data_IF_802585399548
#
_entry.id   IF_802585399548
#
_cell.length_a   1.000
_cell.length_b   1.000
_cell.length_c   1.000
_cell.angle_alpha   90.00
_cell.angle_beta   90.00
_cell.angle_gamma   90.00
#
_symmetry.space_group_name_H-M   'P 1'
#
loop_
_entity.id
_entity.type
_entity.pdbx_description
1 polymer ?
#
# COMPACT_ATOMS: atom_id res chain seq x y z
N UNK A 1 20.23 -42.65 38.50
CA UNK A 1 18.79 -42.10 38.81
C UNK A 1 18.66 -40.62 38.31
N UNK A 2 19.80 -39.82 38.80
CA UNK A 2 19.94 -38.10 38.49
C UNK A 2 19.52 -38.12 36.98
N UNK A 3 20.55 -38.83 36.34
CA UNK A 3 20.49 -38.19 34.93
C UNK A 3 19.57 -38.88 34.03
N UNK A 4 18.52 -40.33 34.51
CA UNK A 4 17.82 -40.04 33.88
C UNK A 4 16.63 -39.22 33.80
N UNK A 5 16.29 -38.43 35.25
CA UNK A 5 15.62 -37.53 35.42
C UNK A 5 15.85 -36.02 34.17
N UNK A 6 17.16 -35.51 34.58
CA UNK A 6 17.68 -34.36 33.70
C UNK A 6 17.04 -34.85 32.30
N UNK A 7 17.63 -35.99 31.03
CA UNK A 7 17.18 -36.17 30.28
C UNK A 7 15.95 -36.36 29.87
N UNK A 8 14.84 -36.68 30.58
CA UNK A 8 13.57 -36.57 30.55
C UNK A 8 13.29 -35.14 30.62
N UNK A 9 13.15 -34.12 31.57
CA UNK A 9 13.85 -33.02 31.22
C UNK A 9 14.18 -31.88 30.42
N UNK A 10 14.91 -32.30 30.05
CA UNK A 10 15.21 -31.42 28.51
C UNK A 10 14.91 -32.17 27.26
N UNK A 11 14.27 -33.11 27.41
CA UNK A 11 12.69 -34.26 26.68
C UNK A 11 11.82 -33.46 26.06
N UNK A 12 11.13 -33.16 27.83
CA UNK A 12 10.37 -32.32 27.72
C UNK A 12 10.40 -31.15 27.46
N UNK A 13 11.30 -30.35 27.78
CA UNK A 13 11.45 -29.02 27.26
C UNK A 13 11.25 -29.11 25.81
N UNK A 14 12.30 -30.10 24.92
CA UNK A 14 12.56 -29.67 23.96
C UNK A 14 10.93 -30.02 22.88
N UNK A 15 10.60 -30.77 23.47
CA UNK A 15 8.90 -31.38 23.23
C UNK A 15 7.76 -30.04 23.57
N UNK A 16 8.06 -29.33 24.81
CA UNK A 16 7.41 -27.73 24.76
C UNK A 16 7.94 -26.72 24.01
N UNK A 17 9.60 -26.82 23.82
CA UNK A 17 9.79 -26.12 22.43
C UNK A 17 9.46 -26.30 21.14
N UNK A 18 8.69 -27.71 20.71
CA UNK A 18 8.76 -28.22 19.36
C UNK A 18 7.11 -28.01 19.27
N UNK A 19 6.13 -28.25 20.29
CA UNK A 19 4.90 -28.05 20.36
C UNK A 19 4.45 -26.84 20.62
N UNK A 20 5.46 -25.90 20.67
CA UNK A 20 5.08 -24.04 20.16
C UNK A 20 5.65 -23.81 18.43
N UNK A 21 4.67 -24.81 17.88
CA UNK A 21 4.49 -24.32 16.35
C UNK A 21 3.89 -22.46 16.67
N UNK A 22 3.90 -22.30 15.76
CA UNK A 22 3.10 -20.82 15.72
C UNK A 22 2.01 -21.10 15.28
N UNK A 23 0.95 -20.76 16.53
CA UNK A 23 -0.08 -21.29 16.26
C UNK A 23 -0.94 -19.63 16.17
N UNK A 24 -1.52 -19.27 15.04
CA UNK A 24 -1.92 -18.50 14.19
C UNK A 24 -0.74 -17.76 12.80
N UNK A 25 -0.08 -18.43 12.28
CA UNK A 25 0.79 -17.84 10.90
C UNK A 25 -0.32 -16.83 10.45
N UNK A 26 -0.25 -15.61 10.38
CA UNK A 26 -0.99 -15.00 9.70
C UNK A 26 -0.53 -14.83 7.68
N UNK A 27 -1.26 -15.48 6.67
CA UNK A 27 -1.04 -15.78 5.74
C UNK A 27 -1.42 -14.29 5.21
N UNK A 28 -0.84 -14.15 3.73
CA UNK A 28 -1.16 -13.24 2.95
C UNK A 28 -2.72 -13.62 2.40
N UNK A 29 -3.50 -12.96 2.20
CA UNK A 29 -4.88 -13.13 1.80
C UNK A 29 -4.58 -13.06 -0.02
N UNK A 30 -5.15 -13.57 -0.77
CA UNK A 30 -4.75 -13.99 -2.41
C UNK A 30 -5.53 -12.57 -2.86
N UNK A 31 -4.94 -11.69 -3.19
CA UNK A 31 -5.16 -10.49 -3.93
C UNK A 31 -5.51 -9.59 -3.14
N UNK A 32 -5.30 -9.76 -1.80
CA UNK A 32 -5.42 -8.47 -0.71
C UNK A 32 -4.31 -8.37 -0.69
N UNK A 33 -4.06 -7.11 0.16
CA UNK A 33 -3.08 -6.59 1.25
C UNK A 33 -2.01 -7.50 1.98
N UNK A 34 -0.67 -7.45 1.60
CA UNK A 34 0.05 -8.91 2.14
C UNK A 34 0.09 -8.40 3.64
N UNK A 35 0.82 -9.41 5.03
CA UNK A 35 0.68 -9.22 6.35
C UNK A 35 2.12 -8.72 6.26
N UNK A 36 1.93 -6.85 7.43
CA UNK A 36 2.82 -6.36 7.33
C UNK A 36 3.04 -5.23 5.90
N UNK A 37 2.26 -5.56 4.94
CA UNK A 37 2.95 -4.71 3.86
C UNK A 37 3.13 -3.15 4.04
N UNK A 38 4.24 -2.84 3.81
CA UNK A 38 4.61 -1.16 4.18
C UNK A 38 4.46 -0.86 2.66
N UNK A 39 4.39 -1.12 1.54
CA UNK A 39 3.99 -0.61 -0.15
C UNK A 39 2.91 -0.78 -0.73
N UNK A 40 2.75 -0.35 -1.46
CA UNK A 40 1.47 -0.34 -2.32
C UNK A 40 1.26 -2.22 -3.05
N UNK A 41 0.06 -2.66 -2.53
CA UNK A 41 -0.36 -3.57 -3.44
C UNK A 41 0.22 -4.19 -4.55
N UNK A 42 0.57 -4.89 -4.94
CA UNK A 42 1.03 -5.83 -6.58
C UNK A 42 0.18 -4.93 -7.71
N UNK A 43 0.95 -4.79 -8.66
CA UNK A 43 0.09 -4.08 -9.54
C UNK A 43 -0.33 -5.36 -10.76
N UNK A 44 -1.51 -5.12 -10.95
CA UNK A 44 -2.28 -6.24 -11.98
C UNK A 44 -2.64 -5.85 -13.32
N UNK A 45 -2.21 -4.15 -13.49
CA UNK A 45 -2.90 -3.68 -14.54
C UNK A 45 -1.69 -2.77 -15.19
N UNK A 46 -1.55 -2.47 -16.30
CA UNK A 46 -1.12 -1.59 -16.73
C UNK A 46 -0.43 -0.03 -15.98
N UNK A 47 -1.92 0.62 -16.31
CA UNK A 47 -2.02 1.31 -15.14
C UNK A 47 -1.30 1.61 -13.91
N UNK A 48 -1.55 0.54 -13.02
CA UNK A 48 -1.01 0.38 -11.37
C UNK A 48 0.54 0.10 -11.60
N UNK A 49 0.98 -0.33 -12.64
CA UNK A 49 2.60 -0.45 -13.00
C UNK A 49 2.94 0.76 -12.98
N UNK A 50 2.70 1.50 -13.65
CA UNK A 50 2.78 2.97 -13.98
C UNK A 50 3.13 3.62 -12.85
N UNK A 51 1.91 3.72 -12.39
CA UNK A 51 1.15 4.41 -10.82
C UNK A 51 2.42 3.76 -9.67
N UNK A 52 2.79 2.68 -9.64
CA UNK A 52 3.39 2.00 -9.15
C UNK A 52 5.29 2.40 -9.46
N UNK A 53 5.96 2.26 -10.01
CA UNK A 53 6.59 2.86 -11.20
C UNK A 53 6.95 4.94 -10.12
N UNK A 54 6.10 5.22 -10.82
CA UNK A 54 5.90 6.66 -10.45
C UNK A 54 5.91 7.08 -8.96
N UNK A 55 5.46 6.11 -8.32
CA UNK A 55 5.66 6.34 -6.86
C UNK A 55 6.80 5.98 -5.89
N UNK A 56 7.06 5.08 -6.42
CA UNK A 56 8.95 4.52 -6.22
C UNK A 56 9.78 5.56 -6.67
N UNK A 57 9.64 6.08 -7.96
CA UNK A 57 10.77 7.45 -8.31
C UNK A 57 10.35 8.42 -7.03
N UNK A 58 9.26 8.71 -7.00
CA UNK A 58 9.16 9.89 -5.70
C UNK A 58 9.54 9.87 -4.61
N UNK A 59 9.27 8.43 -4.34
CA UNK A 59 9.85 8.29 -2.87
C UNK A 59 11.63 7.94 -2.82
N UNK A 60 12.14 8.07 -3.83
CA UNK A 60 13.74 8.28 -3.89
C UNK A 60 14.08 9.60 -3.86
N UNK A 61 13.34 10.31 -4.75
CA UNK A 61 13.32 12.12 -5.09
C UNK A 61 13.21 12.22 -3.12
N UNK A 62 12.25 12.52 -2.88
CA UNK A 62 12.23 12.39 -1.28
C UNK A 62 13.10 12.15 -0.61
N UNK A 63 13.81 11.02 -0.55
CA UNK A 63 14.76 10.02 0.33
C UNK A 63 15.80 11.01 0.17
N UNK A 64 16.44 11.09 -1.46
CA UNK A 64 17.37 12.37 -1.61
C UNK A 64 17.48 13.56 -0.81
N UNK A 65 16.36 14.17 -0.89
CA UNK A 65 16.03 15.82 -0.31
C UNK A 65 16.36 15.27 1.28
N UNK A 66 15.63 14.49 1.49
CA UNK A 66 15.72 14.33 2.77
C UNK A 66 17.11 14.24 3.80
N UNK A 67 17.87 13.48 2.89
CA UNK A 67 19.47 13.26 3.45
C UNK A 67 20.23 14.14 3.13
N UNK A 68 19.87 15.48 1.90
CA UNK A 68 20.43 16.68 1.61
C UNK A 68 20.16 17.29 2.99
N UNK A 69 19.04 17.54 3.23
CA UNK A 69 18.57 18.47 4.06
C UNK A 69 18.62 18.27 5.42
N UNK A 70 18.76 16.89 5.87
CA UNK A 70 19.17 16.27 7.63
C UNK A 70 20.80 16.30 7.42
N UNK A 71 21.58 15.90 6.46
CA UNK A 71 23.23 16.18 6.57
C UNK A 71 23.66 17.65 6.30
N UNK A 72 22.83 18.30 5.95
CA UNK A 72 23.46 19.89 6.04
C UNK A 72 23.00 20.37 7.47
N UNK A 73 22.02 20.35 7.89
CA UNK A 73 21.63 20.34 9.54
C UNK A 73 22.57 19.76 10.39
N UNK A 74 22.80 18.30 9.98
CA UNK A 74 23.77 17.86 11.14
C UNK A 74 24.57 18.35 10.98
N UNK A 75 25.23 18.69 9.91
CA UNK A 75 26.50 19.10 9.65
C UNK A 75 26.55 20.37 10.09
N UNK A 76 25.73 21.16 10.48
CA UNK A 76 25.86 22.64 10.86
C UNK A 76 25.95 22.56 12.42
N UNK A 77 24.98 21.58 12.90
CA UNK A 77 24.98 21.23 14.63
C UNK A 77 26.34 20.65 14.70
N UNK A 78 27.15 20.24 14.26
CA UNK A 78 28.60 19.57 14.71
C UNK A 78 29.39 20.45 14.64
N UNK A 79 29.61 21.30 13.16
CA UNK A 79 30.28 22.43 13.04
C UNK A 79 30.37 23.63 13.68
N UNK A 80 29.13 24.20 13.95
CA UNK A 80 28.83 25.63 14.13
C UNK A 80 28.66 25.34 15.54
N UNK A 81 28.59 24.68 16.56
CA UNK A 81 28.39 24.51 18.33
C UNK A 81 29.10 25.48 19.00
N UNK A 82 28.62 26.30 19.25
CA UNK A 82 29.50 26.60 20.86
C UNK A 82 30.75 26.49 21.25
N UNK A 83 30.48 25.10 21.59
CA UNK A 83 31.59 24.07 22.36
C UNK A 83 32.56 23.82 21.88
N UNK A 84 32.67 24.03 20.12
CA UNK A 84 33.85 24.31 19.39
C UNK A 84 34.46 25.72 18.88
N UNK A 85 34.10 26.18 19.66
CA UNK A 85 34.53 27.80 19.87
C UNK A 85 34.10 28.27 18.85
N UNK A 86 33.07 28.44 17.93
CA UNK A 86 32.91 28.66 16.48
C UNK A 86 32.16 29.75 16.70
N UNK A 87 32.43 31.06 16.36
CA UNK A 87 32.11 32.59 15.80
C UNK A 87 31.31 32.72 14.52
N UNK A 88 30.18 33.12 15.54
CA UNK A 88 29.28 33.63 14.71
C UNK A 88 29.63 34.35 12.98
N UNK A 89 29.18 34.14 12.42
CA UNK A 89 29.37 35.00 11.09
C UNK A 89 28.31 36.19 10.61
N UNK A 90 28.67 37.45 10.10
CA UNK A 90 27.86 38.89 10.38
C UNK A 90 27.39 38.95 8.73
N UNK A 91 27.31 37.75 7.87
CA UNK A 91 26.40 37.82 6.60
C UNK A 91 24.73 37.66 6.90
N UNK A 92 24.26 38.75 6.11
CA UNK A 92 22.88 38.36 6.20
C UNK A 92 21.98 38.29 4.72
N UNK A 93 22.27 37.99 3.36
CA UNK A 93 21.67 37.66 2.34
C UNK A 93 22.99 36.92 1.38
N UNK A 94 22.56 36.08 0.81
CA UNK A 94 23.14 35.65 -0.29
C UNK A 94 22.05 35.65 -1.79
N UNK A 95 22.15 36.54 -2.73
CA UNK A 95 21.42 36.35 -3.98
C UNK A 95 21.87 35.10 -4.15
N UNK A 96 22.82 34.81 -4.37
CA UNK A 96 23.59 33.57 -5.71
C UNK A 96 22.70 31.96 -4.49
N UNK A 97 22.87 31.93 -3.40
CA UNK A 97 22.03 30.53 -2.97
C UNK A 97 20.81 31.08 -3.37
N UNK A 98 19.78 32.05 -2.86
CA UNK A 98 18.43 32.52 -3.19
C UNK A 98 18.39 31.78 -4.27
N UNK A 99 18.90 32.17 -5.30
CA UNK A 99 18.49 31.88 -6.86
C UNK A 99 19.05 30.17 -6.92
N UNK A 100 19.96 29.50 -6.28
CA UNK A 100 20.11 27.83 -6.13
C UNK A 100 19.39 27.46 -5.69
N UNK A 101 18.48 27.87 -4.38
CA UNK A 101 17.57 27.10 -3.77
C UNK A 101 15.88 27.04 -4.26
N UNK A 102 16.04 28.15 -5.60
CA UNK A 102 14.74 28.58 -6.00
C UNK A 102 14.63 27.57 -7.08
N UNK A 103 15.39 27.88 -8.21
CA UNK A 103 15.55 27.42 -9.53
C UNK A 103 15.72 25.99 -9.05
N UNK A 104 16.76 24.81 -8.42
CA UNK A 104 16.76 23.49 -8.25
C UNK A 104 15.66 22.88 -8.19
N UNK A 105 14.39 23.36 -6.84
CA UNK A 105 12.99 22.64 -6.74
C UNK A 105 12.44 22.70 -8.08
N UNK A 106 12.39 24.16 -8.49
CA UNK A 106 11.74 24.78 -9.17
C UNK A 106 11.75 23.46 -10.64
N UNK A 107 12.96 22.97 -11.14
CA UNK A 107 13.69 21.95 -12.02
C UNK A 107 13.47 20.95 -11.71
N UNK A 108 13.08 20.57 -10.49
CA UNK A 108 12.81 18.70 -9.95
C UNK A 108 11.41 18.90 -10.32
N UNK A 109 10.53 19.73 -9.89
CA UNK A 109 8.96 19.43 -9.70
C UNK A 109 8.44 19.36 -11.65
N UNK A 110 9.84 20.25 -12.32
CA UNK A 110 9.35 20.20 -14.04
C UNK A 110 9.34 18.35 -14.40
N UNK A 111 10.34 17.88 -13.81
CA UNK A 111 10.96 16.92 -13.83
C UNK A 111 10.01 15.86 -13.55
N UNK A 112 9.39 15.73 -12.70
CA UNK A 112 8.38 15.02 -11.97
C UNK A 112 6.80 15.29 -12.90
N UNK A 113 6.77 16.22 -12.83
CA UNK A 113 5.53 16.59 -13.71
C UNK A 113 5.12 15.94 -15.62
N UNK A 114 6.03 15.47 -16.05
CA UNK A 114 6.18 15.20 -17.29
C UNK A 114 5.85 13.49 -17.01
N UNK A 115 6.28 12.84 -16.70
CA UNK A 115 6.03 11.38 -16.10
C UNK A 115 4.80 11.25 -15.44
N UNK A 116 4.30 12.05 -14.69
CA UNK A 116 3.10 12.05 -14.08
C UNK A 116 1.76 12.51 -14.82
N UNK A 117 1.95 13.04 -15.40
CA UNK A 117 0.96 14.12 -16.80
C UNK A 117 0.42 13.10 -17.63
N UNK A 118 1.91 12.29 -17.82
CA UNK A 118 1.53 11.22 -19.32
C UNK A 118 0.56 10.07 -18.38
N UNK A 119 0.87 9.66 -16.84
CA UNK A 119 -0.12 8.42 -16.19
C UNK A 119 -1.14 8.76 -16.61
N UNK A 120 -1.31 9.93 -15.89
CA UNK A 120 -3.14 10.90 -15.43
C UNK A 120 -3.51 10.60 -17.09
N UNK A 121 -2.78 11.18 -18.42
CA UNK A 121 -3.53 10.48 -19.32
C UNK A 121 -4.02 9.80 -19.80
N UNK A 122 -3.28 8.69 -20.04
CA UNK A 122 -3.35 7.31 -19.73
C UNK A 122 -4.68 6.98 -19.27
N UNK A 123 -4.53 7.13 -17.88
CA UNK A 123 -5.84 6.75 -16.90
C UNK A 123 -7.16 7.53 -16.85
N UNK A 124 -7.25 8.21 -17.85
CA UNK A 124 -8.22 9.00 -18.51
C UNK A 124 -8.71 8.62 -19.62
N UNK A 125 -7.88 7.47 -20.11
CA UNK A 125 -8.57 6.76 -22.29
C UNK A 125 -9.38 5.55 -21.57
N UNK A 126 -10.85 6.03 -21.75
CA UNK A 126 -11.54 4.96 -21.73
C UNK A 126 -12.52 4.58 -23.22
N UNK A 127 -11.32 5.21 -24.15
CA UNK A 127 -11.75 4.46 -25.59
C UNK A 127 -10.80 2.70 -25.75
N UNK A 128 -11.83 2.26 -26.85
CA UNK A 128 -11.41 1.18 -27.11
C UNK A 128 -11.62 0.19 -26.74
N UNK A 129 -12.56 -0.05 -25.21
CA UNK A 129 -12.96 -0.66 -24.16
C UNK A 129 -13.32 -2.42 -25.23
N UNK A 130 -12.69 -3.60 -23.91
CA UNK A 130 -13.39 -4.57 -25.18
C UNK A 130 -15.15 -4.90 -24.11
N UNK A 131 -15.15 -4.70 -23.04
CA UNK A 131 -15.91 -4.76 -22.21
C UNK A 131 -16.63 -3.51 -21.31
N UNK A 132 -18.06 -3.19 -21.15
CA UNK A 132 -18.18 -1.89 -20.93
C UNK A 132 -19.16 -2.46 -20.03
N UNK A 133 -19.18 -2.15 -18.06
CA UNK A 133 -19.87 -2.27 -17.29
C UNK A 133 -20.16 -1.11 -16.09
N UNK A 134 -21.57 -1.55 -16.36
CA UNK A 134 -22.01 0.02 -15.53
C UNK A 134 -22.13 -0.68 -14.13
N UNK A 135 -21.21 0.11 -12.84
CA UNK A 135 -21.35 0.19 -11.83
C UNK A 135 -22.28 0.83 -10.88
N UNK A 136 -23.17 0.46 -10.05
CA UNK A 136 -24.24 1.60 -9.47
C UNK A 136 -23.97 1.13 -8.17
N UNK A 137 -23.91 2.53 -7.31
CA UNK A 137 -23.76 2.57 -6.04
C UNK A 137 -25.08 2.60 -5.38
N UNK A 138 -25.54 1.85 -4.48
CA UNK A 138 -26.10 1.62 -3.27
C UNK A 138 -26.16 1.77 -2.31
N UNK A 139 -27.35 1.81 -1.33
CA UNK A 139 -26.92 1.79 0.10
C UNK A 139 -26.48 0.86 0.78
N UNK A 140 -24.99 0.53 0.77
CA UNK A 140 -24.42 -0.40 1.46
C UNK A 140 -24.18 -1.75 0.08
N UNK A 141 -24.41 -1.68 -0.85
CA UNK A 141 -24.55 -2.48 -1.98
C UNK A 141 -23.95 -1.97 -3.46
N UNK A 142 -23.48 -3.19 -4.16
CA UNK A 142 -22.86 -2.15 -5.49
C UNK A 142 -23.97 -3.03 -6.47
N UNK A 143 -24.52 -2.72 -7.60
CA UNK A 143 -25.34 -2.96 -8.43
C UNK A 143 -24.07 -2.72 -9.90
N UNK A 144 -24.18 -3.84 -10.73
CA UNK A 144 -23.54 -4.36 -12.12
C UNK A 144 -24.43 -4.80 -13.34
N UNK A 145 -24.23 -4.02 -14.07
CA UNK A 145 -24.84 -4.00 -15.45
C UNK A 145 -23.80 -4.44 -16.53
N UNK A 146 -23.79 -5.34 -16.80
CA UNK A 146 -23.12 -5.86 -18.27
C UNK A 146 -23.42 -5.30 -19.44
N UNK A 147 -23.20 -3.86 -19.96
CA UNK A 147 -24.04 -2.84 -21.14
C UNK A 147 -23.38 -3.65 -22.38
N UNK A 148 -21.78 -4.04 -22.55
CA UNK A 148 -21.57 -4.52 -23.93
C UNK A 148 -20.40 -5.28 -23.73
N UNK A 149 -20.31 -6.43 -24.48
CA UNK A 149 -19.21 -7.36 -24.69
C UNK A 149 -19.21 -8.66 -24.20
N UNK A 150 -18.24 -9.44 -23.61
CA UNK A 150 -18.77 -10.89 -23.14
C UNK A 150 -19.71 -10.95 -21.66
N UNK A 151 -20.56 -11.25 -21.43
CA UNK A 151 -21.93 -11.33 -20.60
C UNK A 151 -22.67 -9.84 -21.26
N UNK A 152 -22.61 -9.70 -22.21
CA UNK A 152 -23.71 -8.39 -22.43
C UNK A 152 -24.85 -9.09 -22.01
N UNK A 153 -26.06 -8.36 -21.18
CA UNK A 153 -27.17 -7.99 -20.38
C UNK A 153 -27.15 -8.92 -19.52
N UNK A 154 -26.25 -9.49 -18.55
CA UNK A 154 -26.07 -9.94 -17.42
C UNK A 154 -26.21 -8.45 -16.47
N UNK A 155 -27.13 -8.77 -15.26
CA UNK A 155 -27.16 -7.72 -14.39
C UNK A 155 -27.74 -8.65 -12.64
N UNK A 156 -26.90 -8.15 -12.27
CA UNK A 156 -26.79 -8.53 -10.50
C UNK A 156 -26.50 -7.25 -9.13
N UNK A 157 -27.08 -7.68 -7.94
CA UNK A 157 -26.56 -6.87 -6.86
C UNK A 157 -25.57 -7.61 -6.32
N UNK A 158 -24.54 -7.06 -5.61
CA UNK A 158 -23.83 -7.70 -5.11
C UNK A 158 -23.20 -6.92 -4.16
N UNK A 159 -23.77 -7.72 -2.76
CA UNK A 159 -23.69 -7.84 -0.98
C UNK A 159 -22.94 -8.58 -0.69
N UNK A 160 -22.42 -7.97 0.62
CA UNK A 160 -21.39 -8.39 1.55
C UNK A 160 -22.15 -9.58 2.09
N UNK A 161 -21.20 -10.51 1.90
CA UNK A 161 -21.44 -11.64 2.18
C UNK A 161 -21.02 -12.57 3.51
N UNK A 162 -19.97 -11.57 4.20
CA UNK A 162 -19.79 -11.88 5.80
C UNK A 162 -20.79 -12.25 6.49
N UNK A 163 -20.71 -13.23 6.92
CA UNK A 163 -21.89 -14.12 8.59
C UNK A 163 -21.89 -12.83 9.57
N UNK A 164 -23.17 -12.86 10.48
CA UNK A 164 -23.36 -12.32 11.48
C UNK A 164 -22.68 -12.94 12.67
N UNK A 165 -22.72 -14.22 12.34
CA UNK A 165 -21.52 -14.57 13.65
C UNK A 165 -20.33 -14.26 13.40
N UNK A 166 -19.78 -14.17 12.64
CA UNK A 166 -17.99 -13.42 12.64
C UNK A 166 -18.40 -11.57 13.05
N UNK A 167 -19.04 -10.96 12.41
CA UNK A 167 -19.88 -9.61 12.90
C UNK A 167 -19.96 -9.27 14.56
N UNK A 168 -20.64 -10.30 14.88
CA UNK A 168 -21.10 -10.11 16.29
C UNK A 168 -22.30 -8.99 15.96
N UNK A 169 -22.45 -8.68 17.48
CA UNK A 169 -23.56 -7.31 18.05
C UNK A 169 -22.85 -6.23 18.47
N UNK A 170 -23.62 -5.21 18.54
CA UNK A 170 -22.70 -4.13 19.50
C UNK A 170 -22.53 -4.34 20.73
N UNK A 171 -21.17 -4.20 21.32
CA UNK A 171 -20.49 -4.83 23.06
C UNK A 171 -20.83 -6.39 22.99
N UNK A 172 -21.51 -7.19 21.98
CA UNK A 172 -21.23 -8.54 22.05
C UNK A 172 -20.14 -8.86 20.87
N UNK A 173 -19.05 -10.21 21.56
CA UNK A 173 -18.26 -10.78 20.59
C UNK A 173 -18.66 -11.70 19.66
N UNK A 174 -18.04 -11.73 18.26
CA UNK A 174 -18.22 -12.67 17.61
C UNK A 174 -18.70 -14.41 18.16
N UNK A 175 -19.12 -14.68 17.80
CA UNK A 175 -19.29 -16.02 18.24
C UNK A 175 -18.70 -17.26 17.02
N UNK A 176 -17.54 -16.88 15.76
CA UNK A 176 -17.51 -17.66 15.15
C UNK A 176 -15.90 -16.46 15.01
N UNK A 177 -14.80 -16.85 14.19
CA UNK A 177 -13.32 -16.04 14.10
C UNK A 177 -13.63 -15.63 12.99
N UNK A 178 -13.29 -14.55 12.83
CA UNK A 178 -13.43 -13.52 11.26
C UNK A 178 -12.81 -14.45 10.11
N UNK A 179 -13.17 -15.05 8.96
CA UNK A 179 -12.20 -15.01 7.86
C UNK A 179 -10.94 -14.01 7.60
N UNK A 180 -10.38 -14.57 6.70
CA UNK A 180 -9.37 -13.84 5.70
C UNK A 180 -9.75 -12.67 5.01
N UNK A 181 -10.94 -12.93 4.60
CA UNK A 181 -11.85 -12.12 3.64
C UNK A 181 -12.99 -11.42 4.40
N UNK A 182 -12.62 -11.14 5.47
CA UNK A 182 -13.58 -10.97 6.52
C UNK A 182 -13.60 -9.11 5.81
N UNK A 183 -15.36 -8.76 5.76
CA UNK A 183 -15.86 -7.44 4.96
C UNK A 183 -14.96 -7.36 3.54
N UNK A 184 -14.17 -8.21 3.04
CA UNK A 184 -14.15 -8.40 1.28
C UNK A 184 -14.78 -9.17 0.89
N UNK A 185 -15.41 -10.11 1.06
CA UNK A 185 -16.24 -11.28 0.45
C UNK A 185 -17.80 -10.68 0.19
N UNK A 186 -17.66 -10.78 -1.23
CA UNK A 186 -19.49 -10.75 -1.40
C UNK A 186 -20.45 -11.77 -2.18
N UNK A 187 -21.52 -11.82 -2.34
CA UNK A 187 -22.34 -12.78 -2.84
C UNK A 187 -22.20 -12.94 -4.11
N UNK A 188 -22.10 -12.18 -5.01
CA UNK A 188 -22.27 -12.34 -6.15
C UNK A 188 -20.46 -11.27 -7.42
N UNK A 189 -19.24 -12.05 -7.49
CA UNK A 189 -18.37 -11.32 -7.81
C UNK A 189 -18.42 -10.84 -9.16
N UNK A 190 -17.77 -9.46 -9.38
CA UNK A 190 -17.43 -9.26 -10.71
C UNK A 190 -16.73 -9.82 -11.56
N UNK A 191 -16.54 -10.81 -12.49
CA UNK A 191 -16.18 -11.07 -13.10
C UNK A 191 -15.53 -10.52 -14.85
N UNK A 192 -14.03 -10.73 -15.31
CA UNK A 192 -13.71 -10.07 -16.09
C UNK A 192 -12.67 -10.93 -16.85
N UNK A 193 -12.28 -11.35 -17.88
CA UNK A 193 -11.44 -11.63 -18.75
C UNK A 193 -10.11 -11.18 -18.62
N UNK A 194 -9.14 -11.72 -18.62
CA UNK A 194 -8.01 -11.11 -18.60
C UNK A 194 -7.31 -10.94 -19.91
N UNK A 195 -6.72 -10.17 -19.53
CA UNK A 195 -5.54 -9.17 -20.86
C UNK A 195 -7.02 -8.75 -21.69
N UNK A 196 -7.72 -7.76 -21.53
CA UNK A 196 -9.17 -6.95 -21.80
C UNK A 196 -9.01 -5.76 -21.27
N UNK A 197 -9.50 -4.82 -22.01
CA UNK A 197 -9.52 -3.37 -21.16
C UNK A 197 -11.25 -3.41 -21.08
N UNK A 198 -11.79 -3.19 -19.86
CA UNK A 198 -12.53 -2.86 -19.72
C UNK A 198 -12.73 -2.11 -19.16
N UNK A 199 -13.71 -0.97 -19.36
CA UNK A 199 -14.59 0.46 -18.99
C UNK A 199 -15.93 -0.08 -17.81
N UNK A 200 -15.33 0.49 -16.48
CA UNK A 200 -16.61 0.59 -15.68
C UNK A 200 -17.16 2.27 -15.29
#
# INVERSE_FOLDING_TARGET
MKYAKRLQSLMLSALFMAVALPAQAVVDIQGGPAVLQLNLQPPVTQIARDIYWLHNLLMVICLVIFVVVFGVMFYSIFKHRKSVGHKAATFHESIKVELAWTIVPFLIVIAMALPATKTVVAMKNTSGADITIKATGMQWKWGYDYLNGEGEGISFLSNLKTPRTQVGAPGVAPTEPRSDTYLLEVDNEVVVPVNKKIRI
#
